data_IF_159426901666
#
_entry.id   IF_159426901666
#
_cell.length_a   1.000
_cell.length_b   1.000
_cell.length_c   1.000
_cell.angle_alpha   90.00
_cell.angle_beta   90.00
_cell.angle_gamma   90.00
#
_symmetry.space_group_name_H-M   'P 1'
#
loop_
_entity.id
_entity.type
_entity.pdbx_description
1 polymer ?
#
# COMPACT_ATOMS: atom_id res chain seq x y z
N UNK A 1 -31.86 -33.94 -7.75
CA UNK A 1 -32.07 -32.53 -7.86
C UNK A 1 -30.99 -31.20 -8.07
N UNK A 2 -31.61 -30.39 -9.22
CA UNK A 2 -30.49 -29.59 -10.16
C UNK A 2 -29.50 -28.65 -9.08
N UNK A 3 -28.32 -28.85 -8.79
CA UNK A 3 -27.52 -27.85 -8.77
C UNK A 3 -27.59 -26.34 -9.24
N UNK A 4 -27.94 -25.81 -8.07
CA UNK A 4 -27.94 -23.67 -8.79
C UNK A 4 -26.33 -23.33 -8.99
N UNK A 5 -26.12 -23.62 -11.00
CA UNK A 5 -24.93 -22.82 -11.23
C UNK A 5 -24.95 -21.40 -11.03
N UNK A 6 -24.15 -20.52 -10.46
CA UNK A 6 -23.77 -19.25 -10.47
C UNK A 6 -22.54 -18.82 -11.60
N UNK A 7 -22.87 -17.98 -12.48
CA UNK A 7 -21.96 -17.25 -13.17
C UNK A 7 -21.54 -16.11 -13.23
N UNK A 8 -20.50 -15.77 -12.83
CA UNK A 8 -20.02 -14.23 -12.45
C UNK A 8 -18.91 -13.56 -14.04
N UNK A 9 -19.49 -12.75 -14.03
CA UNK A 9 -18.43 -12.04 -15.38
C UNK A 9 -17.32 -11.25 -15.02
N UNK A 10 -16.19 -11.53 -15.12
CA UNK A 10 -15.33 -10.31 -14.19
C UNK A 10 -14.63 -10.11 -15.56
N UNK A 11 -14.46 -8.75 -15.47
CA UNK A 11 -13.05 -8.14 -16.62
C UNK A 11 -11.58 -8.33 -16.08
N UNK A 12 -11.08 -8.57 -17.49
CA UNK A 12 -9.50 -9.02 -17.18
C UNK A 12 -8.68 -8.15 -17.99
N UNK A 13 -7.68 -7.26 -17.27
CA UNK A 13 -7.63 -6.46 -18.10
C UNK A 13 -5.49 -7.33 -18.27
N UNK A 14 -4.97 -6.27 -18.54
CA UNK A 14 -3.23 -6.82 -18.70
C UNK A 14 -3.00 -5.40 -18.22
N UNK A 15 -2.48 -4.79 -17.56
CA UNK A 15 -1.90 -3.74 -16.77
C UNK A 15 -0.66 -3.24 -17.03
N UNK A 16 0.68 -4.99 -17.72
CA UNK A 16 2.02 -4.92 -18.28
C UNK A 16 2.23 -4.41 -19.77
N UNK A 17 3.07 -3.94 -19.69
CA UNK A 17 3.67 -3.29 -21.00
C UNK A 17 4.18 -4.37 -21.90
N UNK A 18 3.79 -5.53 -21.69
CA UNK A 18 3.89 -6.83 -23.04
C UNK A 18 3.00 -7.89 -22.84
N UNK A 19 3.10 -8.31 -23.54
CA UNK A 19 1.84 -9.70 -23.83
C UNK A 19 1.79 -11.03 -22.68
N UNK A 20 0.39 -11.05 -22.07
CA UNK A 20 0.68 -12.17 -21.10
C UNK A 20 0.31 -13.19 -21.77
N UNK A 21 0.44 -14.77 -22.08
CA UNK A 21 0.03 -15.68 -22.58
C UNK A 21 -0.58 -16.31 -21.90
N UNK A 22 -1.78 -16.60 -21.12
CA UNK A 22 -2.78 -17.66 -20.51
C UNK A 22 -2.60 -19.43 -20.97
N UNK A 23 -2.45 -19.89 -20.77
CA UNK A 23 -2.53 -21.08 -21.52
C UNK A 23 -3.58 -21.87 -21.09
N UNK A 24 -4.29 -22.86 -21.46
CA UNK A 24 -5.50 -23.29 -21.06
C UNK A 24 -5.68 -24.01 -19.92
N UNK A 25 -6.76 -23.81 -19.32
CA UNK A 25 -6.98 -24.09 -18.25
C UNK A 25 -6.25 -23.48 -16.64
N UNK A 26 -5.48 -22.00 -17.19
CA UNK A 26 -5.09 -21.32 -16.42
C UNK A 26 -6.10 -20.36 -15.48
N UNK A 27 -6.03 -20.50 -14.10
CA UNK A 27 -6.59 -20.08 -13.38
C UNK A 27 -6.70 -18.73 -12.78
N UNK A 28 -7.26 -17.92 -13.37
CA UNK A 28 -6.95 -16.37 -13.14
C UNK A 28 -7.18 -16.00 -11.32
N UNK A 29 -7.91 -16.43 -10.85
CA UNK A 29 -8.03 -16.41 -9.52
C UNK A 29 -8.75 -17.04 -8.50
N UNK A 30 -9.20 -16.88 -7.85
CA UNK A 30 -10.21 -17.28 -6.85
C UNK A 30 -11.44 -16.30 -6.29
N UNK A 31 -12.86 -16.41 -6.30
CA UNK A 31 -13.70 -15.52 -6.07
C UNK A 31 -13.73 -15.94 -4.22
N UNK A 32 -14.21 -15.21 -3.46
CA UNK A 32 -14.48 -15.36 -2.32
C UNK A 32 -15.83 -14.65 -1.92
N UNK A 33 -16.48 -15.49 -1.13
CA UNK A 33 -17.87 -14.99 -0.51
C UNK A 33 -17.72 -13.63 0.33
N UNK A 34 -18.10 -12.29 0.57
CA UNK A 34 -18.10 -11.26 1.12
C UNK A 34 -19.21 -11.24 2.19
N UNK A 35 -19.60 -11.61 3.02
CA UNK A 35 -19.89 -11.38 4.15
C UNK A 35 -20.58 -9.78 4.57
N UNK A 36 -19.74 -9.16 4.10
CA UNK A 36 -20.29 -7.38 4.44
C UNK A 36 -19.60 -6.68 3.94
N UNK A 37 -20.04 -5.08 3.37
CA UNK A 37 -19.34 -4.35 2.51
C UNK A 37 -19.95 -3.16 3.73
N UNK A 38 -19.05 -2.31 4.65
CA UNK A 38 -19.18 -1.56 4.60
C UNK A 38 -19.11 0.10 4.08
N UNK A 39 -20.24 0.45 3.48
CA UNK A 39 -20.13 1.72 1.91
C UNK A 39 -19.45 2.77 3.11
N UNK A 40 -18.28 3.39 2.77
CA UNK A 40 -17.73 4.78 3.03
C UNK A 40 -18.05 5.36 1.60
N UNK A 41 -18.50 6.47 1.98
CA UNK A 41 -18.66 7.83 1.06
C UNK A 41 -17.06 8.39 1.26
N UNK A 42 -16.17 7.95 -0.45
CA UNK A 42 -15.08 8.44 -0.24
C UNK A 42 -15.21 9.91 -1.64
N UNK A 43 -14.35 11.00 -0.72
CA UNK A 43 -14.28 11.78 -2.29
C UNK A 43 -12.88 11.88 -2.43
N UNK A 44 -12.93 11.32 -3.92
CA UNK A 44 -11.31 11.39 -4.53
C UNK A 44 -11.27 13.01 -5.02
N UNK A 45 -10.19 13.70 -4.48
CA UNK A 45 -9.56 14.68 -5.23
C UNK A 45 -8.23 14.28 -6.22
N UNK A 46 -8.53 14.84 -7.30
CA UNK A 46 -7.58 14.86 -8.53
C UNK A 46 -6.99 16.18 -8.29
N UNK A 47 -5.75 15.68 -8.20
CA UNK A 47 -4.53 16.57 -8.66
C UNK A 47 -3.09 15.88 -9.18
N UNK A 48 -2.89 16.17 -10.14
CA UNK A 48 -2.05 15.85 -11.06
C UNK A 48 -0.27 16.10 -9.92
N UNK A 49 0.04 15.50 -9.26
CA UNK A 49 2.08 15.55 -9.65
C UNK A 49 2.90 14.90 -10.33
N UNK A 50 3.61 15.10 -10.96
CA UNK A 50 4.52 14.71 -12.03
C UNK A 50 5.71 14.85 -11.37
N UNK A 51 6.38 13.93 -11.47
CA UNK A 51 7.95 14.29 -10.78
C UNK A 51 8.89 13.63 -9.71
N UNK A 52 8.92 12.35 -9.87
CA UNK A 52 9.94 11.81 -8.84
C UNK A 52 10.61 10.54 -8.99
N UNK A 53 10.62 10.36 -10.70
CA UNK A 53 11.14 8.80 -10.77
C UNK A 53 12.70 8.45 -11.19
N UNK A 54 13.42 10.02 -10.73
CA UNK A 54 15.40 9.34 -11.03
C UNK A 54 15.51 9.14 -9.79
N UNK A 55 15.09 9.48 -8.26
CA UNK A 55 16.00 9.08 -7.09
C UNK A 55 15.17 7.69 -6.83
N UNK A 56 14.21 7.19 -6.74
CA UNK A 56 13.53 5.80 -6.46
C UNK A 56 14.27 4.83 -6.29
N UNK A 57 14.27 5.11 -8.22
CA UNK A 57 15.22 3.81 -9.58
C UNK A 57 16.17 3.59 -8.72
N UNK A 58 17.21 4.60 -8.55
CA UNK A 58 18.52 4.32 -7.69
C UNK A 58 18.48 3.73 -6.32
N UNK A 59 17.36 3.77 -5.75
CA UNK A 59 17.48 3.50 -4.35
C UNK A 59 16.90 1.77 -3.97
N UNK A 60 16.08 1.55 -5.36
CA UNK A 60 15.61 0.18 -5.49
C UNK A 60 16.59 -0.66 -5.83
N UNK A 61 17.66 -0.17 -6.56
CA UNK A 61 18.97 -0.70 -7.21
C UNK A 61 19.56 -1.60 -6.05
N UNK A 62 19.87 -1.05 -4.85
CA UNK A 62 20.61 -1.54 -3.55
C UNK A 62 19.74 -2.11 -3.21
N UNK A 63 18.76 -2.33 -3.07
CA UNK A 63 17.84 -3.28 -2.06
C UNK A 63 17.46 -4.50 -2.70
N UNK A 64 17.71 -4.53 -4.22
CA UNK A 64 17.36 -5.73 -5.09
C UNK A 64 18.41 -6.72 -4.99
N UNK A 65 19.96 -6.10 -4.20
CA UNK A 65 20.93 -7.42 -3.46
C UNK A 65 20.34 -8.10 -2.66
N UNK A 66 19.40 -7.67 -1.52
CA UNK A 66 18.90 -8.39 -0.39
C UNK A 66 18.04 -9.49 -0.99
N UNK A 67 17.28 -8.90 -1.78
CA UNK A 67 16.03 -10.14 -2.41
C UNK A 67 16.52 -11.33 -2.84
N UNK A 68 16.23 -12.37 -2.04
CA UNK A 68 16.66 -13.28 -2.39
C UNK A 68 16.26 -14.25 -3.85
N UNK A 69 17.05 -14.33 -4.72
CA UNK A 69 16.30 -15.10 -6.29
C UNK A 69 16.94 -16.20 -6.77
N UNK A 70 17.52 -16.75 -5.57
CA UNK A 70 18.35 -17.82 -5.61
C UNK A 70 17.80 -19.20 -6.38
N UNK A 71 16.74 -19.41 -6.08
CA UNK A 71 16.05 -20.96 -6.90
C UNK A 71 15.51 -20.36 -8.02
N UNK A 72 16.18 -18.83 -8.45
CA UNK A 72 15.08 -18.82 -9.97
C UNK A 72 16.21 -18.79 -11.27
N UNK A 73 15.81 -19.46 -12.36
CA UNK A 73 17.15 -19.63 -13.32
C UNK A 73 17.18 -18.11 -13.30
N UNK A 74 18.70 -17.78 -14.39
CA UNK A 74 18.95 -16.83 -15.03
C UNK A 74 18.12 -16.01 -15.94
N UNK A 75 17.04 -15.96 -16.70
CA UNK A 75 15.82 -15.57 -17.14
C UNK A 75 14.83 -15.31 -16.45
N UNK A 76 14.55 -16.10 -15.54
CA UNK A 76 13.52 -15.71 -14.32
C UNK A 76 13.75 -14.77 -13.65
N UNK A 77 14.94 -14.43 -13.15
CA UNK A 77 15.85 -13.88 -12.46
C UNK A 77 15.90 -12.28 -12.65
N UNK A 78 16.63 -12.30 -13.93
CA UNK A 78 16.15 -10.98 -14.97
C UNK A 78 14.81 -10.66 -15.03
N UNK A 79 13.70 -11.19 -15.16
CA UNK A 79 12.55 -11.36 -15.50
C UNK A 79 11.90 -10.55 -13.88
N UNK A 80 12.16 -10.92 -12.76
CA UNK A 80 11.96 -10.85 -11.23
C UNK A 80 12.33 -9.56 -11.05
N UNK A 81 13.54 -9.29 -11.31
CA UNK A 81 14.38 -8.13 -11.20
C UNK A 81 13.79 -7.14 -11.78
N UNK A 82 13.12 -6.92 -13.39
CA UNK A 82 13.18 -5.97 -13.90
C UNK A 82 11.02 -5.79 -13.65
N UNK A 83 10.97 -6.66 -12.96
CA UNK A 83 9.16 -6.77 -12.69
C UNK A 83 9.25 -5.43 -11.23
N UNK A 84 10.42 -6.33 -10.20
CA UNK A 84 10.35 -5.48 -8.99
C UNK A 84 10.81 -3.67 -9.29
N UNK A 85 11.50 -3.31 -10.08
CA UNK A 85 11.97 -2.16 -10.84
C UNK A 85 10.71 -1.73 -10.99
N UNK A 86 10.07 -2.00 -12.16
CA UNK A 86 8.91 -1.98 -12.80
C UNK A 86 7.64 -1.39 -11.76
N UNK A 87 7.67 -1.85 -10.59
CA UNK A 87 6.32 -2.32 -9.56
C UNK A 87 7.18 -1.66 -8.22
N UNK A 88 8.54 -1.09 -8.15
CA UNK A 88 9.12 -0.25 -6.91
C UNK A 88 8.35 0.90 -6.31
N UNK A 89 7.39 1.42 -6.88
CA UNK A 89 6.41 2.25 -6.24
C UNK A 89 5.52 1.38 -5.25
N UNK A 90 5.19 0.56 -5.37
CA UNK A 90 4.00 -0.18 -4.94
C UNK A 90 4.51 -0.96 -3.49
N UNK A 91 5.79 -1.10 -3.63
CA UNK A 91 6.40 -1.65 -2.40
C UNK A 91 6.99 -0.32 -1.55
N UNK A 92 6.87 -0.93 -0.04
CA UNK A 92 7.98 0.04 0.71
C UNK A 92 9.53 -0.88 0.40
N UNK A 93 10.68 -0.17 0.84
CA UNK A 93 11.70 -0.03 0.14
C UNK A 93 11.97 -0.57 1.96
N UNK A 94 11.56 0.46 3.14
CA UNK A 94 11.82 0.55 4.81
C UNK A 94 10.89 0.31 5.17
N UNK A 95 11.01 0.83 6.45
CA UNK A 95 9.69 0.95 7.24
C UNK A 95 8.25 2.65 6.56
N UNK A 96 8.82 2.93 5.10
CA UNK A 96 7.91 3.84 4.26
C UNK A 96 6.80 3.37 5.10
N UNK A 97 5.90 5.04 5.23
CA UNK A 97 4.62 4.99 5.17
C UNK A 97 3.74 5.44 4.23
N UNK A 98 3.15 4.70 3.47
CA UNK A 98 2.64 5.14 2.40
C UNK A 98 1.97 6.69 2.17
N UNK A 99 1.92 7.55 1.18
CA UNK A 99 0.51 8.91 1.60
C UNK A 99 -0.22 8.87 0.34
N UNK A 100 -1.17 9.08 0.54
CA UNK A 100 -2.27 9.41 -0.30
C UNK A 100 -3.49 10.20 -0.30
N UNK A 101 -2.75 11.69 -1.02
CA UNK A 101 -3.03 12.96 -0.89
C UNK A 101 -4.49 12.93 -1.48
N UNK A 102 -4.71 11.77 -2.73
CA UNK A 102 -6.26 11.88 -3.02
C UNK A 102 -7.55 11.64 -2.10
N UNK A 103 -6.83 10.45 -0.84
CA UNK A 103 -7.98 10.10 0.16
C UNK A 103 -8.01 10.90 1.18
N UNK A 104 -9.21 12.41 1.49
CA UNK A 104 -9.32 12.77 2.25
C UNK A 104 -10.11 11.86 3.22
N UNK A 105 -10.61 11.80 4.72
CA UNK A 105 -11.51 11.85 5.60
C UNK A 105 -12.21 12.31 6.18
N UNK A 106 -13.28 12.24 6.06
CA UNK A 106 -14.38 13.75 6.50
C UNK A 106 -15.08 12.37 7.74
N UNK A 107 -14.51 13.26 8.97
CA UNK A 107 -15.21 12.32 10.46
C UNK A 107 -16.47 13.11 10.49
N UNK A 108 -17.40 12.68 10.05
CA UNK A 108 -18.84 12.99 10.54
C UNK A 108 -18.82 12.88 12.16
N UNK A 109 -19.43 14.29 13.04
CA UNK A 109 -19.58 14.23 14.14
C UNK A 109 -20.89 13.81 14.60
N UNK A 110 -21.63 13.19 15.60
CA UNK A 110 -22.94 13.54 16.23
C UNK A 110 -23.24 14.73 16.62
N UNK A 111 -22.55 14.80 17.05
CA UNK A 111 -22.24 16.54 18.04
C UNK A 111 -21.28 17.40 17.88
N UNK A 112 -21.42 18.38 17.72
CA UNK A 112 -20.14 19.27 17.42
C UNK A 112 -19.44 20.04 19.21
N UNK A 113 -19.93 19.24 20.56
CA UNK A 113 -19.61 19.45 21.44
C UNK A 113 -18.21 19.23 21.84
N UNK A 114 -16.60 19.76 21.54
CA UNK A 114 -15.86 19.40 21.52
C UNK A 114 -14.96 18.62 23.17
N UNK A 115 -14.50 17.31 23.41
CA UNK A 115 -14.11 16.74 24.92
C UNK A 115 -13.08 17.16 25.19
N UNK A 116 -13.00 17.82 26.23
CA UNK A 116 -11.29 17.96 26.65
C UNK A 116 -10.82 17.02 27.66
N UNK A 117 -10.39 15.81 27.83
CA UNK A 117 -9.43 14.68 28.66
C UNK A 117 -8.44 15.10 29.17
N UNK A 118 -8.25 14.95 30.19
CA UNK A 118 -7.39 15.23 30.76
C UNK A 118 -5.78 14.22 30.82
N UNK A 119 -5.16 14.59 30.57
CA UNK A 119 -3.96 13.17 29.87
C UNK A 119 -3.93 12.29 31.05
N UNK A 120 -4.23 11.01 30.81
CA UNK A 120 -3.62 9.79 31.70
C UNK A 120 -1.98 9.67 31.94
N UNK A 121 -2.03 9.76 32.73
CA UNK A 121 -0.09 9.70 32.69
C UNK A 121 0.11 8.36 32.73
N UNK A 122 1.21 7.94 31.58
CA UNK A 122 1.90 6.78 31.36
C UNK A 122 2.47 6.14 32.70
N UNK A 123 2.85 5.01 32.61
CA UNK A 123 3.55 4.11 33.64
C UNK A 123 5.01 4.62 33.16
N UNK A 124 6.06 5.47 34.07
CA UNK A 124 7.34 5.29 33.93
C UNK A 124 8.40 4.37 33.23
N UNK A 125 7.99 3.09 33.68
CA UNK A 125 8.51 1.94 32.42
C UNK A 125 8.52 2.12 30.74
N UNK A 126 7.16 2.62 30.84
CA UNK A 126 6.97 2.68 29.36
C UNK A 126 7.44 4.20 28.16
N UNK A 127 7.73 4.81 29.11
CA UNK A 127 8.34 6.15 28.39
C UNK A 127 8.77 5.68 27.46
N UNK A 128 10.21 5.41 27.73
CA UNK A 128 11.51 5.06 26.85
C UNK A 128 10.23 4.49 25.55
N UNK A 129 9.94 3.58 25.39
CA UNK A 129 9.32 2.72 24.24
C UNK A 129 8.26 4.25 23.60
N UNK A 130 7.31 4.18 24.48
CA UNK A 130 6.08 5.26 23.38
C UNK A 130 7.44 6.36 23.25
N UNK A 131 8.13 6.91 23.81
CA UNK A 131 8.76 8.18 23.28
C UNK A 131 9.07 7.76 21.88
N UNK A 132 10.22 7.10 21.98
CA UNK A 132 10.94 6.49 20.80
C UNK A 132 9.78 5.79 19.82
N UNK A 133 8.46 5.12 19.89
CA UNK A 133 7.77 5.22 18.67
C UNK A 133 7.21 6.71 18.30
N UNK A 134 6.86 7.58 19.26
CA UNK A 134 6.28 8.96 18.44
C UNK A 134 7.53 9.52 17.86
N UNK A 135 8.86 9.59 18.45
CA UNK A 135 9.85 9.76 17.60
C UNK A 135 9.74 9.58 16.30
N UNK A 136 9.52 8.13 15.92
CA UNK A 136 9.92 8.21 14.75
C UNK A 136 8.26 8.23 14.09
N UNK A 137 7.12 8.16 14.37
CA UNK A 137 5.77 8.75 13.49
C UNK A 137 6.36 9.94 13.53
N UNK A 138 6.62 10.77 14.26
CA UNK A 138 7.21 12.43 14.00
C UNK A 138 8.01 12.28 12.45
N UNK A 139 8.88 11.56 12.40
CA UNK A 139 10.29 11.48 11.50
C UNK A 139 9.71 11.33 10.29
N UNK A 140 9.38 10.54 10.48
CA UNK A 140 8.26 9.89 9.32
C UNK A 140 7.01 10.86 8.85
N UNK A 141 6.63 11.38 9.31
CA UNK A 141 4.80 12.18 8.98
C UNK A 141 4.83 13.28 8.72
N UNK A 142 5.78 13.80 9.54
CA UNK A 142 6.27 15.57 9.66
C UNK A 142 7.05 16.15 8.50
N UNK A 143 8.34 15.45 8.31
CA UNK A 143 9.26 16.69 7.90
C UNK A 143 8.93 17.34 6.72
N UNK A 144 7.83 17.02 6.01
CA UNK A 144 7.28 17.49 4.88
C UNK A 144 6.41 18.72 5.22
N UNK A 145 6.18 18.67 6.14
CA UNK A 145 5.06 20.08 6.73
C UNK A 145 5.21 20.57 7.28
N UNK A 146 6.26 20.28 8.28
CA UNK A 146 6.74 21.80 9.12
C UNK A 146 7.54 22.95 8.44
N UNK A 147 7.66 23.82 7.78
CA UNK A 147 8.83 24.55 7.76
C UNK A 147 8.25 25.94 8.58
N UNK A 148 9.00 26.12 9.47
CA UNK A 148 8.83 27.68 10.60
C UNK A 148 9.13 28.50 9.36
#
# INVERSE_FOLDING_TARGET
MAGKSSRVEVEVKNTTKHDIVLRNRTVPGRLQLIQSVTQVEVKLKTENDENDDDHQTAKWAKHLDDVDLGDLNSEERKAGTQLLIEKADVFAIDDDIGCITELQMDIKLSDSAPVQKNYVALPRPLYPEVKAYIEDLLFCQLSTYVTI
#
